data_IF_403019323996
#
_entry.id   IF_403019323996
#
_cell.length_a   1.000
_cell.length_b   1.000
_cell.length_c   1.000
_cell.angle_alpha   90.00
_cell.angle_beta   90.00
_cell.angle_gamma   90.00
#
_symmetry.space_group_name_H-M   'P 1'
#
loop_
_entity.id
_entity.type
_entity.pdbx_description
1 polymer ?
#
# COMPACT_ATOMS: atom_id res chain seq x y z
N UNK A 1 19.28 12.16 46.69
CA UNK A 1 18.98 13.21 45.44
C UNK A 1 20.08 12.85 44.27
N UNK A 2 19.17 11.86 43.13
CA UNK A 2 19.77 11.31 42.44
C UNK A 2 20.43 12.03 41.24
N UNK A 3 22.13 12.42 41.92
CA UNK A 3 22.69 12.96 40.41
C UNK A 3 22.48 12.57 39.07
N UNK A 4 22.24 13.41 38.41
CA UNK A 4 21.51 12.99 37.09
C UNK A 4 22.69 13.67 36.45
N UNK A 5 22.95 13.64 34.77
CA UNK A 5 23.73 13.97 33.50
C UNK A 5 23.12 13.84 32.75
N UNK A 6 23.40 14.90 31.35
CA UNK A 6 23.20 14.19 30.00
C UNK A 6 24.55 13.26 29.66
N UNK A 7 23.32 12.66 28.52
CA UNK A 7 24.09 11.53 27.72
C UNK A 7 25.28 12.45 26.97
N UNK A 8 26.59 12.26 26.65
CA UNK A 8 27.25 12.97 25.85
C UNK A 8 26.92 13.27 24.53
N UNK A 9 26.29 11.97 24.07
CA UNK A 9 25.93 12.00 22.44
C UNK A 9 24.37 12.20 22.70
N UNK A 10 23.51 11.97 22.60
CA UNK A 10 22.32 12.02 22.62
C UNK A 10 21.25 13.28 23.67
N UNK A 11 22.33 13.71 24.40
CA UNK A 11 21.48 14.96 25.28
C UNK A 11 20.98 14.52 26.56
N UNK A 12 20.20 12.68 26.27
CA UNK A 12 19.39 12.32 27.01
C UNK A 12 19.91 12.22 28.26
N UNK A 13 19.21 12.42 29.81
CA UNK A 13 18.85 12.64 30.79
C UNK A 13 19.36 10.88 31.40
N UNK A 14 20.77 10.84 32.14
CA UNK A 14 20.84 9.57 32.37
C UNK A 14 21.43 9.82 33.92
N UNK A 15 21.51 8.43 35.07
CA UNK A 15 22.00 8.45 36.43
C UNK A 15 23.75 8.52 36.27
N UNK A 16 24.19 9.34 37.41
CA UNK A 16 25.83 9.32 37.72
C UNK A 16 26.22 7.95 37.14
N UNK A 17 25.87 7.11 38.18
CA UNK A 17 26.43 5.93 38.02
C UNK A 17 26.29 5.35 36.44
N UNK A 18 25.49 5.36 35.73
CA UNK A 18 24.84 4.43 34.57
C UNK A 18 26.69 5.77 33.39
N UNK A 19 26.54 7.01 34.04
CA UNK A 19 27.41 8.32 32.94
C UNK A 19 29.20 7.16 33.21
N UNK A 20 28.84 6.75 34.74
CA UNK A 20 30.84 6.19 34.64
C UNK A 20 30.83 4.78 34.33
N UNK A 21 30.01 4.15 34.24
CA UNK A 21 29.88 2.57 33.39
C UNK A 21 29.99 2.64 32.32
N UNK A 22 29.58 3.84 31.23
CA UNK A 22 29.36 3.79 30.19
C UNK A 22 30.10 5.02 29.54
N UNK A 23 31.23 5.43 29.89
CA UNK A 23 32.11 6.55 29.69
C UNK A 23 30.63 8.32 29.06
N UNK A 24 30.17 8.47 29.98
CA UNK A 24 29.23 9.29 30.01
C UNK A 24 27.94 9.02 28.83
N UNK A 25 28.02 7.66 28.65
CA UNK A 25 26.38 7.44 27.69
C UNK A 25 25.20 6.88 27.76
N UNK A 26 24.35 6.75 27.69
CA UNK A 26 22.96 5.92 27.97
C UNK A 26 23.06 4.49 27.34
N UNK A 27 22.24 3.81 28.02
CA UNK A 27 22.60 2.62 27.75
C UNK A 27 22.24 2.46 25.73
N UNK A 28 21.35 3.16 25.52
CA UNK A 28 21.10 2.99 23.96
C UNK A 28 22.03 3.71 22.92
N UNK A 29 23.02 4.54 23.67
CA UNK A 29 24.15 5.47 22.72
C UNK A 29 25.49 4.16 22.82
N UNK A 30 25.58 3.65 24.13
CA UNK A 30 26.57 3.17 24.33
C UNK A 30 26.34 1.41 23.44
N UNK A 31 24.93 0.87 23.32
CA UNK A 31 24.67 -0.07 22.30
C UNK A 31 24.44 0.05 20.65
N UNK A 32 24.85 1.21 20.30
CA UNK A 32 24.10 1.67 19.30
C UNK A 32 22.74 1.62 18.73
N UNK A 33 22.02 1.78 19.21
CA UNK A 33 20.66 1.47 18.86
C UNK A 33 19.93 2.63 19.26
N UNK A 34 20.02 4.15 19.99
CA UNK A 34 19.79 5.03 19.97
C UNK A 34 18.80 5.89 18.88
N UNK A 35 19.61 5.86 17.61
CA UNK A 35 19.14 6.43 16.04
C UNK A 35 17.64 5.31 15.70
N UNK A 36 17.64 4.09 16.30
CA UNK A 36 16.66 3.21 15.57
C UNK A 36 15.54 3.24 17.24
N UNK A 37 15.63 4.14 17.99
CA UNK A 37 14.74 4.59 18.80
C UNK A 37 14.12 5.89 18.20
N UNK A 38 14.66 6.39 17.78
CA UNK A 38 14.29 7.86 17.59
C UNK A 38 13.81 7.69 16.27
N UNK A 39 13.84 6.85 15.33
CA UNK A 39 13.48 6.64 13.86
C UNK A 39 11.77 6.40 14.23
N UNK A 40 11.69 5.27 15.11
CA UNK A 40 10.40 4.16 15.62
C UNK A 40 9.90 5.65 16.33
N UNK A 41 9.99 6.75 16.85
CA UNK A 41 9.17 7.72 17.12
C UNK A 41 8.92 9.11 16.70
N UNK A 42 9.78 8.73 15.52
CA UNK A 42 9.42 9.77 14.52
C UNK A 42 8.28 9.36 13.66
N UNK A 43 8.29 7.72 13.09
CA UNK A 43 7.62 6.91 12.31
C UNK A 43 6.22 6.68 12.79
N UNK A 44 6.19 6.81 14.68
CA UNK A 44 4.69 6.49 15.08
C UNK A 44 3.80 7.80 15.00
N UNK A 45 5.15 9.45 14.85
CA UNK A 45 4.68 10.38 15.11
C UNK A 45 3.34 10.97 13.38
N UNK A 46 4.74 10.29 12.46
CA UNK A 46 4.25 10.31 10.97
C UNK A 46 2.81 9.62 10.66
N UNK A 47 3.13 8.24 11.15
CA UNK A 47 1.66 7.46 11.17
C UNK A 47 0.66 7.98 11.83
N UNK A 48 0.70 8.31 12.81
CA UNK A 48 -0.41 9.14 13.92
C UNK A 48 -1.05 10.32 12.90
N UNK A 49 0.21 11.43 12.57
CA UNK A 49 -0.42 12.03 11.73
C UNK A 49 -1.26 11.38 10.93
N UNK A 50 -0.43 10.77 9.97
CA UNK A 50 -1.02 10.25 8.20
C UNK A 50 -2.72 9.57 8.74
N UNK A 51 -2.91 8.71 9.97
CA UNK A 51 -4.46 8.02 10.72
C UNK A 51 -5.07 9.02 10.96
N UNK A 52 -4.89 10.57 11.11
CA UNK A 52 -5.58 11.42 11.31
C UNK A 52 -6.00 12.37 10.64
N UNK A 53 -5.29 12.28 9.03
CA UNK A 53 -5.33 12.61 7.77
C UNK A 53 -7.53 12.58 7.11
N UNK A 54 -7.90 13.75 6.72
CA UNK A 54 -9.25 13.00 5.82
C UNK A 54 -9.31 12.16 5.24
N UNK A 55 -7.80 11.46 3.94
CA UNK A 55 -7.75 10.36 3.26
C UNK A 55 -7.61 9.33 3.91
N UNK A 56 -6.85 9.48 4.87
CA UNK A 56 -6.89 8.12 6.25
C UNK A 56 -8.39 7.31 6.53
N UNK A 57 -9.46 8.16 7.46
CA UNK A 57 -10.00 8.33 8.10
C UNK A 57 -11.58 8.00 6.86
N UNK A 58 -11.12 8.71 5.37
CA UNK A 58 -11.92 8.17 4.57
C UNK A 58 -12.05 6.63 4.30
N UNK A 59 -10.76 6.92 3.65
CA UNK A 59 -10.12 5.15 3.73
C UNK A 59 -10.53 3.92 3.88
N UNK A 60 -10.88 4.30 5.11
CA UNK A 60 -10.72 3.36 6.60
C UNK A 60 -12.77 3.33 6.19
N UNK A 61 -13.45 4.69 6.37
CA UNK A 61 -14.74 3.93 6.58
C UNK A 61 -15.64 3.86 4.98
N UNK A 62 -14.79 4.17 3.73
CA UNK A 62 -14.72 3.21 2.48
C UNK A 62 -14.79 1.63 2.91
N UNK A 63 -13.48 1.45 3.15
CA UNK A 63 -12.99 -0.10 3.45
C UNK A 63 -14.69 -0.51 4.61
N UNK A 64 -14.77 0.03 5.26
CA UNK A 64 -15.67 -0.66 6.35
C UNK A 64 -16.74 -0.57 5.66
N UNK A 65 -17.35 0.25 4.71
CA UNK A 65 -18.57 0.02 3.73
C UNK A 65 -18.55 -1.27 2.67
N UNK A 66 -17.10 -1.43 2.32
CA UNK A 66 -17.04 -2.65 1.24
C UNK A 66 -17.24 -3.88 1.63
N UNK A 67 -17.04 -3.68 3.57
CA UNK A 67 -17.07 -5.93 4.23
C UNK A 67 -17.87 -5.26 5.08
N UNK A 68 -18.50 -4.50 5.84
CA UNK A 68 -19.26 -4.29 6.80
C UNK A 68 -20.55 -4.01 6.05
N UNK A 69 -21.26 -4.15 5.24
CA UNK A 69 -22.46 -3.56 4.92
C UNK A 69 -23.31 -4.39 3.78
N UNK A 70 -24.14 -4.87 3.61
CA UNK A 70 -24.75 -6.18 2.87
C UNK A 70 -24.47 -5.37 1.21
N UNK A 71 -24.40 -4.31 0.61
CA UNK A 71 -24.40 -3.70 -0.29
C UNK A 71 -23.07 -4.05 -0.82
N UNK A 72 -22.06 -3.91 0.02
CA UNK A 72 -20.61 -4.21 -0.42
C UNK A 72 -20.30 -3.09 -1.23
N UNK A 73 -19.15 -3.65 -2.11
CA UNK A 73 -18.58 -2.91 -3.27
C UNK A 73 -19.69 -2.45 -4.16
N UNK A 74 -20.86 -2.93 -4.31
CA UNK A 74 -21.56 -2.58 -5.13
C UNK A 74 -22.60 -1.77 -4.57
N UNK A 75 -22.78 -1.24 -3.71
CA UNK A 75 -23.16 -0.08 -3.06
C UNK A 75 -22.19 1.10 -3.00
N UNK A 76 -21.15 1.53 -3.45
CA UNK A 76 -20.74 2.26 -3.26
C UNK A 76 -20.62 3.50 -4.57
N UNK A 77 -20.93 5.03 -4.67
CA UNK A 77 -21.07 5.92 -5.47
C UNK A 77 -20.30 5.21 -6.57
N UNK A 78 -20.16 5.64 -7.78
CA UNK A 78 -19.42 4.80 -8.85
C UNK A 78 -17.86 5.79 -8.53
N UNK A 79 -17.72 7.05 -8.21
CA UNK A 79 -16.52 7.76 -8.28
C UNK A 79 -15.42 6.91 -6.96
N UNK A 80 -16.38 6.11 -6.26
CA UNK A 80 -15.15 5.97 -4.40
C UNK A 80 -15.36 4.05 -5.19
N UNK A 81 -16.27 3.58 -6.50
CA UNK A 81 -16.01 2.18 -6.82
C UNK A 81 -14.39 2.86 -7.60
N UNK A 82 -14.50 3.89 -8.44
CA UNK A 82 -13.16 3.84 -9.20
C UNK A 82 -11.89 4.08 -8.39
N UNK A 83 -12.09 5.01 -7.24
CA UNK A 83 -11.08 5.16 -6.11
C UNK A 83 -10.58 3.93 -4.85
N UNK A 84 -11.83 3.87 -4.82
CA UNK A 84 -11.97 1.98 -4.15
C UNK A 84 -10.65 1.06 -4.79
N UNK A 85 -11.24 0.78 -6.12
CA UNK A 85 -10.75 -0.36 -6.77
C UNK A 85 -9.17 -0.16 -7.43
N UNK A 86 -8.75 1.20 -7.81
CA UNK A 86 -7.67 1.97 -7.53
C UNK A 86 -6.80 1.58 -6.46
N UNK A 87 -6.95 2.18 -4.87
CA UNK A 87 -6.51 2.02 -4.60
C UNK A 87 -6.31 0.55 -3.97
N UNK A 88 -7.03 -0.94 -4.08
CA UNK A 88 -6.94 -1.87 -3.87
C UNK A 88 -6.30 -2.42 -5.25
N UNK A 89 -6.03 -2.09 -6.18
CA UNK A 89 -4.73 -2.48 -7.18
C UNK A 89 -3.42 -2.00 -6.85
N UNK A 90 -3.70 -0.77 -6.17
CA UNK A 90 -2.07 -0.01 -5.77
C UNK A 90 -1.24 -0.89 -4.85
N UNK A 91 -2.58 -1.26 -3.47
CA UNK A 91 -1.95 -1.72 -2.45
C UNK A 91 -1.32 -3.70 -2.81
N UNK A 92 -2.55 -4.35 -3.71
CA UNK A 92 -1.86 -5.77 -3.90
C UNK A 92 -0.73 -5.69 -5.00
N UNK A 93 -0.89 -4.98 -5.43
CA UNK A 93 0.55 -4.74 -5.89
C UNK A 93 2.05 -4.37 -5.46
N UNK A 94 1.66 -3.75 -4.84
CA UNK A 94 3.02 -3.26 -3.65
C UNK A 94 3.25 -4.55 -2.61
N UNK A 95 2.41 -5.26 -2.51
CA UNK A 95 2.13 -6.17 -1.42
C UNK A 95 2.70 -7.47 -2.23
N UNK A 96 2.19 -8.28 -3.22
CA UNK A 96 2.74 -9.19 -3.85
C UNK A 96 2.51 -9.37 -5.27
N UNK A 97 2.46 -8.00 -6.14
CA UNK A 97 2.17 -8.02 -7.73
C UNK A 97 1.24 -8.73 -8.25
N UNK A 98 0.98 -8.09 -9.42
CA UNK A 98 0.24 -8.66 -10.03
C UNK A 98 -0.40 -10.06 -10.20
N UNK A 99 0.37 -10.75 -9.92
CA UNK A 99 0.01 -12.44 -9.86
C UNK A 99 -0.92 -12.44 -8.67
N UNK A 100 -0.21 -11.57 -7.28
CA UNK A 100 -1.23 -11.53 -6.26
C UNK A 100 -3.34 -11.04 -6.47
N UNK A 101 -3.02 -9.71 -6.94
CA UNK A 101 -4.13 -8.92 -8.07
C UNK A 101 -4.87 -9.54 -8.24
N UNK A 102 -4.50 -10.60 -9.59
CA UNK A 102 -5.64 -11.34 -9.93
C UNK A 102 -5.89 -12.65 -9.10
N UNK A 103 -5.47 -12.79 -8.62
CA UNK A 103 -5.21 -14.32 -7.44
C UNK A 103 -6.41 -13.95 -6.46
N UNK A 104 -6.19 -12.98 -6.25
CA UNK A 104 -7.15 -12.44 -4.71
C UNK A 104 -8.50 -12.16 -5.41
N UNK A 105 -9.60 -12.07 -4.01
CA UNK A 105 -10.65 -11.20 -4.40
C UNK A 105 -10.78 -10.18 -5.26
N UNK A 106 -9.10 -9.31 -5.05
CA UNK A 106 -9.10 -7.87 -5.35
C UNK A 106 -9.22 -8.16 -6.92
N UNK A 107 -8.97 -8.85 -7.61
CA UNK A 107 -9.35 -8.96 -8.79
C UNK A 107 -10.78 -8.86 -9.28
N UNK A 108 -11.67 -8.75 -8.63
CA UNK A 108 -13.16 -8.83 -8.66
C UNK A 108 -13.33 -7.93 -9.39
N UNK A 109 -12.70 -6.14 -8.96
CA UNK A 109 -12.47 -4.83 -9.23
C UNK A 109 -11.91 -4.66 -10.40
N UNK A 110 -11.42 -5.65 -11.10
CA UNK A 110 -10.03 -5.51 -12.46
C UNK A 110 -11.21 -4.18 -13.29
N UNK A 111 -12.42 -4.35 -13.64
CA UNK A 111 -12.98 -3.55 -14.42
C UNK A 111 -12.95 -1.71 -14.03
N UNK A 112 -13.84 -2.19 -12.52
CA UNK A 112 -13.81 -1.14 -11.97
C UNK A 112 -12.29 -0.13 -11.92
N UNK A 113 -11.40 -0.85 -11.64
CA UNK A 113 -10.11 -0.46 -11.61
C UNK A 113 -9.32 -0.45 -12.92
N UNK A 114 -9.70 -0.54 -14.32
CA UNK A 114 -9.42 -0.10 -15.66
C UNK A 114 -10.10 1.57 -15.80
N UNK A 115 -11.38 1.26 -15.08
CA UNK A 115 -12.12 2.70 -15.42
C UNK A 115 -11.66 4.01 -14.51
N UNK A 116 -11.06 3.42 -13.53
CA UNK A 116 -10.98 4.45 -12.33
C UNK A 116 -9.11 4.74 -12.89
N UNK A 117 -8.51 4.02 -13.19
CA UNK A 117 -7.38 4.55 -13.84
C UNK A 117 -7.44 5.19 -15.10
N UNK A 118 -8.24 5.02 -15.97
CA UNK A 118 -8.56 5.72 -16.78
C UNK A 118 -9.28 7.49 -16.70
N UNK A 119 -9.95 7.60 -15.73
CA UNK A 119 -10.45 8.88 -15.13
C UNK A 119 -9.39 9.54 -14.00
N UNK A 120 -8.65 8.84 -13.56
CA UNK A 120 -7.33 9.11 -12.84
C UNK A 120 -6.31 10.47 -13.84
N UNK A 121 -6.31 9.25 -14.87
CA UNK A 121 -5.56 9.89 -16.52
C UNK A 121 -3.79 9.09 -16.17
N UNK A 122 -4.04 7.97 -15.13
CA UNK A 122 -2.71 6.94 -15.14
C UNK A 122 -2.47 5.94 -16.04
N UNK A 123 -2.54 6.45 -17.30
CA UNK A 123 -2.44 5.24 -18.30
C UNK A 123 -1.11 4.70 -18.25
N UNK A 124 -0.43 5.10 -17.24
CA UNK A 124 0.85 3.62 -17.51
C UNK A 124 0.54 2.80 -16.71
N UNK A 125 -0.06 2.90 -15.38
CA UNK A 125 -0.07 2.26 -14.51
C UNK A 125 -1.84 1.10 -15.29
N UNK A 126 -2.21 1.64 -15.83
CA UNK A 126 -3.59 1.01 -17.12
C UNK A 126 -2.66 -0.19 -17.73
N UNK A 127 -1.71 0.34 -18.69
CA UNK A 127 -0.84 -0.08 -19.79
C UNK A 127 -0.57 -1.47 -19.12
N UNK A 128 0.39 -1.22 -17.73
CA UNK A 128 0.74 -2.40 -16.97
C UNK A 128 -0.18 -3.29 -17.01
N UNK A 129 -1.83 -3.17 -16.25
CA UNK A 129 -2.61 -3.92 -15.77
C UNK A 129 -2.90 -4.70 -16.84
N UNK A 130 -3.44 -4.21 -18.27
CA UNK A 130 -3.95 -4.57 -19.09
C UNK A 130 -2.84 -5.73 -19.85
N UNK A 131 -1.87 -5.55 -19.53
CA UNK A 131 -0.11 -6.19 -20.42
C UNK A 131 -0.31 -7.41 -19.24
N UNK A 132 -0.60 -7.13 -17.83
CA UNK A 132 -0.64 -8.23 -16.98
C UNK A 132 -1.90 -8.63 -16.95
N UNK A 133 -2.77 -8.44 -17.24
CA UNK A 133 -4.56 -9.12 -17.46
C UNK A 133 -4.07 -10.55 -19.14
N UNK A 134 -3.32 -9.70 -19.93
CA UNK A 134 -2.68 -10.39 -21.01
C UNK A 134 -2.27 -11.63 -21.05
N UNK A 135 -0.77 -11.60 -19.80
CA UNK A 135 -0.33 -12.64 -19.67
C UNK A 135 -1.35 -13.30 -19.12
N UNK A 136 -2.21 -13.45 -17.58
CA UNK A 136 -2.62 -14.31 -17.22
C UNK A 136 -4.06 -14.77 -17.98
N UNK A 137 -4.47 -13.76 -18.85
CA UNK A 137 -5.76 -14.57 -19.22
C UNK A 137 -5.73 -14.60 -21.01
N UNK A 138 -4.96 -13.85 -21.71
CA UNK A 138 -5.06 -14.15 -23.12
C UNK A 138 -6.12 -12.94 -23.60
N UNK A 139 -6.38 -13.18 -24.56
CA UNK A 139 -7.53 -12.16 -25.19
C UNK A 139 -8.78 -12.82 -24.52
N UNK A 140 -8.87 -13.72 -23.19
CA UNK A 140 -10.67 -13.92 -22.87
C UNK A 140 -10.75 -12.83 -21.68
N UNK A 141 -11.97 -12.83 -21.15
CA UNK A 141 -12.61 -11.56 -20.08
C UNK A 141 -11.71 -12.36 -18.85
N UNK A 142 -11.71 -11.48 -17.81
CA UNK A 142 -11.09 -12.06 -16.27
C UNK A 142 -12.59 -12.59 -15.78
N UNK A 143 -12.20 -13.65 -15.14
CA UNK A 143 -13.46 -14.36 -14.64
C UNK A 143 -14.29 -13.85 -13.50
N UNK A 144 -15.29 -14.00 -13.26
CA UNK A 144 -15.88 -13.22 -11.91
C UNK A 144 -15.69 -13.87 -10.35
N UNK A 145 -15.38 -15.24 -10.78
CA UNK A 145 -15.39 -15.62 -9.66
C UNK A 145 -13.65 -16.30 -9.19
N UNK A 146 -13.26 -15.40 -8.44
CA UNK A 146 -11.89 -16.04 -7.54
C UNK A 146 -11.27 -17.38 -7.55
N UNK A 147 -11.96 -18.54 -7.49
CA UNK A 147 -11.47 -20.09 -7.78
C UNK A 147 -11.45 -20.07 -9.67
N UNK A 148 -12.11 -19.65 -10.16
CA UNK A 148 -11.87 -19.70 -11.77
C UNK A 148 -10.98 -18.89 -12.55
N UNK A 149 -10.11 -17.49 -11.41
CA UNK A 149 -9.09 -16.93 -11.57
C UNK A 149 -7.76 -17.78 -11.68
N UNK A 150 -7.95 -18.57 -10.27
CA UNK A 150 -6.98 -19.43 -10.38
C UNK A 150 -6.43 -20.04 -10.83
N UNK A 151 -7.84 -20.86 -11.25
CA UNK A 151 -7.54 -22.09 -12.18
C UNK A 151 -6.92 -21.95 -13.46
N UNK A 152 -7.49 -20.57 -14.62
CA UNK A 152 -6.92 -20.35 -15.50
C UNK A 152 -5.15 -19.57 -15.70
N UNK A 153 -5.04 -18.99 -14.20
CA UNK A 153 -3.61 -18.55 -14.03
C UNK A 153 -2.84 -19.40 -14.29
N UNK A 154 -2.05 -19.16 -15.06
CA UNK A 154 -0.63 -19.95 -15.58
C UNK A 154 0.90 -20.30 -13.90
N UNK A 155 0.45 -19.22 -13.15
CA UNK A 155 1.24 -19.05 -12.17
C UNK A 155 0.57 -19.86 -10.80
N UNK A 156 -0.72 -20.40 -11.06
CA UNK A 156 -1.21 -21.21 -10.42
C UNK A 156 -1.31 -22.36 -10.75
N UNK A 157 -1.52 -23.23 -11.39
CA UNK A 157 -1.05 -24.59 -12.14
C UNK A 157 -0.01 -24.89 -11.40
N UNK A 158 -0.33 -26.52 -11.24
CA UNK A 158 0.62 -27.58 -10.71
C UNK A 158 2.12 -27.41 -11.09
N UNK A 159 2.39 -27.41 -11.69
CA UNK A 159 3.96 -26.85 -12.28
C UNK A 159 3.04 -25.39 -13.40
N UNK A 160 3.78 -24.23 -12.49
CA UNK A 160 3.86 -22.87 -12.48
C UNK A 160 4.78 -22.78 -14.09
N UNK A 161 3.86 -21.67 -14.43
CA UNK A 161 4.52 -21.28 -15.75
C UNK A 161 5.44 -20.42 -15.52
N UNK A 162 6.99 -20.82 -15.20
CA UNK A 162 7.76 -19.35 -14.83
C UNK A 162 8.01 -18.80 -15.76
N UNK A 163 8.07 -18.86 -16.76
CA UNK A 163 8.23 -17.59 -17.90
C UNK A 163 7.18 -16.40 -17.83
N UNK A 164 6.03 -16.69 -17.59
CA UNK A 164 4.52 -15.92 -17.28
C UNK A 164 5.33 -15.20 -16.37
N UNK A 165 5.59 -15.90 -14.92
CA UNK A 165 6.45 -15.39 -13.26
C UNK A 165 6.95 -14.24 -13.82
N UNK A 166 8.36 -14.73 -14.73
CA UNK A 166 9.22 -13.96 -14.62
C UNK A 166 8.63 -12.64 -15.65
N UNK A 167 7.48 -12.86 -16.40
CA UNK A 167 7.21 -11.70 -17.11
C UNK A 167 6.28 -10.41 -16.24
N UNK A 168 5.62 -11.03 -15.65
CA UNK A 168 4.67 -10.62 -14.54
C UNK A 168 5.70 -9.65 -13.10
N UNK A 169 7.08 -10.45 -12.79
CA UNK A 169 8.04 -9.47 -12.26
C UNK A 169 8.58 -8.36 -12.73
N UNK A 170 8.42 -8.69 -14.42
CA UNK A 170 9.57 -7.26 -14.97
C UNK A 170 8.05 -6.11 -15.19
N UNK A 171 6.59 -6.61 -15.30
CA UNK A 171 5.61 -5.72 -15.07
C UNK A 171 5.78 -5.00 -13.93
N UNK A 172 5.56 -5.79 -12.63
CA UNK A 172 5.87 -5.26 -10.80
C UNK A 172 6.88 -4.12 -10.80
N UNK A 173 7.92 -4.65 -11.68
CA UNK A 173 8.95 -3.56 -11.03
C UNK A 173 9.05 -2.60 -12.11
N UNK A 174 8.24 -2.67 -12.95
CA UNK A 174 7.88 -1.15 -13.60
C UNK A 174 7.04 -0.25 -13.46
N UNK A 175 6.06 -1.15 -12.59
CA UNK A 175 5.20 -0.39 -11.52
C UNK A 175 5.26 -0.09 -10.23
N UNK A 176 6.69 -0.65 -9.50
CA UNK A 176 7.10 0.30 -8.69
C UNK A 176 8.11 1.28 -8.74
N UNK A 177 8.19 1.75 -10.15
CA UNK A 177 8.62 3.13 -10.63
C UNK A 177 7.83 4.10 -10.66
N UNK A 178 6.66 4.15 -10.16
CA UNK A 178 5.44 4.88 -9.89
C UNK A 178 5.54 5.93 -11.01
N UNK A 179 5.24 5.35 -12.48
CA UNK A 179 5.60 6.63 -13.68
C UNK A 179 4.19 7.60 -13.61
N UNK A 180 3.24 7.07 -12.95
CA UNK A 180 2.20 7.78 -12.87
C UNK A 180 1.88 8.62 -11.45
N UNK A 181 2.82 8.37 -10.22
CA UNK A 181 2.62 9.07 -9.35
C UNK A 181 1.06 9.39 -8.18
N UNK A 182 0.81 7.82 -8.97
CA UNK A 182 -0.35 6.94 -8.34
C UNK A 182 -1.07 7.72 -6.97
N UNK A 183 -0.75 7.81 -6.06
CA UNK A 183 -1.36 8.24 -4.88
C UNK A 183 -1.63 9.95 -5.06
N UNK A 184 -0.86 10.83 -5.64
CA UNK A 184 -0.91 11.92 -6.21
C UNK A 184 -1.94 12.08 -7.12
N UNK A 185 -1.96 11.03 -7.94
CA UNK A 185 -3.49 10.95 -8.58
C UNK A 185 -5.11 10.72 -7.97
N UNK A 186 -4.93 9.56 -6.99
CA UNK A 186 -5.92 9.31 -5.87
C UNK A 186 -6.18 10.32 -5.45
N UNK A 187 -5.38 11.51 -4.64
CA UNK A 187 -5.90 12.00 -4.10
C UNK A 187 -6.53 13.38 -4.68
N UNK A 188 -5.89 13.81 -6.05
CA UNK A 188 -6.17 14.98 -6.58
C UNK A 188 -8.08 14.30 -7.51
N UNK A 189 -8.03 12.90 -7.75
CA UNK A 189 -9.37 12.38 -7.92
C UNK A 189 -10.29 12.44 -6.61
N UNK A 190 -10.02 12.35 -5.30
CA UNK A 190 -10.44 12.47 -4.36
C UNK A 190 -10.91 13.91 -4.05
N UNK A 191 -9.85 14.79 -4.27
CA UNK A 191 -10.03 16.32 -3.99
C UNK A 191 -11.46 16.53 -4.94
N UNK A 192 -11.47 16.50 -6.30
CA UNK A 192 -12.76 16.24 -7.38
C UNK A 192 -13.48 15.73 -7.40
N UNK A 193 -13.91 14.59 -7.06
CA UNK A 193 -14.82 14.18 -6.64
C UNK A 193 -15.72 14.11 -4.99
N UNK A 194 -14.94 15.48 -4.22
CA UNK A 194 -15.70 15.39 -2.95
C UNK A 194 -15.79 14.51 -2.11
N UNK A 195 -14.59 13.08 -2.05
CA UNK A 195 -14.76 12.38 -1.41
C UNK A 195 -14.51 12.48 -0.13
N UNK A 196 -13.54 13.56 0.20
CA UNK A 196 -13.25 14.05 1.50
C UNK A 196 -12.62 15.46 1.51
N UNK A 197 -13.04 16.17 2.24
CA UNK A 197 -12.16 17.16 2.93
C UNK A 197 -10.89 17.68 2.38
N UNK A 198 -10.54 18.74 1.45
CA UNK A 198 -8.75 18.98 1.20
C UNK A 198 -8.57 19.57 2.77
N UNK A 199 -7.18 19.10 3.54
CA UNK A 199 -6.29 20.21 4.29
C UNK A 199 -6.51 21.56 3.67
#
# INVERSE_FOLDING_TARGET
MSDNQPCRACGNVILASTAARTGGLCMPCKGGYRENIENGKRYAQERKQYLASPQALYWSALVDRVFRTPQGFAGLALAEQHYYAVNVLQGEVYNGGFDQYFGNSSGDHYASACAGLRELGALQTLALLEEAKGLLFGAQAVPAEQGERQLRMPTYADEPDLACEAALDALDTRFYLDPDQLEERLVAYARQQQLFAAD
#
